data_IF_601406711418
#
_entry.id   IF_601406711418
#
_cell.length_a   1.000
_cell.length_b   1.000
_cell.length_c   1.000
_cell.angle_alpha   90.00
_cell.angle_beta   90.00
_cell.angle_gamma   90.00
#
_symmetry.space_group_name_H-M   'P 1'
#
loop_
_entity.id
_entity.type
_entity.pdbx_description
1 polymer ?
#
# COMPACT_ATOMS: atom_id res chain seq x y z
N UNK A 1 0.55 3.51 -0.67
CA UNK A 1 1.63 3.02 -0.69
C UNK A 1 1.90 2.11 -2.03
N UNK A 2 2.89 2.41 -2.86
CA UNK A 2 2.92 1.69 -4.09
C UNK A 2 3.61 0.30 -4.07
N UNK A 3 2.72 -0.75 -4.92
CA UNK A 3 2.96 -2.37 -4.56
C UNK A 3 4.02 -2.40 -5.57
N UNK A 4 5.61 -2.69 -5.58
CA UNK A 4 6.48 -3.13 -6.75
C UNK A 4 6.36 -4.53 -6.78
N UNK A 5 6.64 -5.13 -8.00
CA UNK A 5 6.22 -6.50 -8.62
C UNK A 5 7.84 -7.00 -9.18
N UNK A 6 7.76 -8.13 -8.88
CA UNK A 6 8.66 -8.66 -10.63
C UNK A 6 7.85 -9.39 -11.39
N UNK A 7 7.70 -9.06 -12.59
CA UNK A 7 6.92 -9.41 -13.77
C UNK A 7 7.64 -11.04 -14.30
N UNK A 8 7.10 -11.64 -13.79
CA UNK A 8 7.47 -13.32 -14.55
C UNK A 8 7.75 -14.04 -15.29
N UNK A 9 8.13 -13.79 -16.09
CA UNK A 9 7.68 -14.68 -18.05
C UNK A 9 7.37 -15.94 -17.33
N UNK A 10 6.07 -16.82 -17.75
CA UNK A 10 6.08 -18.13 -17.04
C UNK A 10 6.98 -19.05 -18.26
N UNK A 11 7.27 -19.18 -19.02
CA UNK A 11 7.61 -20.09 -19.75
C UNK A 11 8.97 -20.63 -19.36
N UNK A 12 9.74 -19.25 -18.74
CA UNK A 12 11.06 -19.16 -18.49
C UNK A 12 11.92 -19.14 -16.89
N UNK A 13 10.68 -18.83 -16.49
CA UNK A 13 10.71 -18.36 -14.66
C UNK A 13 11.80 -16.94 -14.65
N UNK A 14 12.23 -16.37 -15.95
CA UNK A 14 12.60 -15.17 -15.53
C UNK A 14 12.00 -13.88 -15.66
N UNK A 15 12.94 -12.95 -14.82
CA UNK A 15 11.98 -11.53 -14.75
C UNK A 15 12.17 -10.73 -16.13
N UNK A 16 11.15 -9.53 -16.33
CA UNK A 16 11.67 -8.26 -16.64
C UNK A 16 12.45 -7.58 -16.23
N UNK A 17 13.68 -6.80 -16.92
CA UNK A 17 14.68 -6.29 -16.39
C UNK A 17 14.75 -4.91 -17.85
N UNK A 18 15.65 -4.10 -17.14
CA UNK A 18 15.99 -3.06 -18.25
C UNK A 18 17.27 -3.46 -18.16
N UNK A 19 18.12 -3.30 -19.51
CA UNK A 19 18.94 -3.54 -20.11
C UNK A 19 20.27 -3.12 -19.40
N UNK A 20 21.25 -3.78 -18.55
CA UNK A 20 22.27 -3.17 -17.98
C UNK A 20 21.79 -1.93 -16.69
N UNK A 21 20.79 -2.49 -16.78
CA UNK A 21 20.26 -1.26 -15.09
C UNK A 21 20.09 0.15 -15.74
N UNK A 22 20.21 0.61 -16.99
CA UNK A 22 20.13 1.86 -17.34
C UNK A 22 19.16 2.96 -17.01
N UNK A 23 19.58 4.02 -17.08
CA UNK A 23 18.62 5.15 -16.49
C UNK A 23 18.14 6.16 -17.91
N UNK A 24 18.60 5.84 -18.85
CA UNK A 24 18.27 6.47 -20.03
C UNK A 24 17.00 6.18 -20.78
N UNK A 25 16.60 6.64 -21.42
CA UNK A 25 15.84 6.57 -22.41
C UNK A 25 16.04 5.73 -23.25
N UNK A 26 15.06 4.92 -23.86
CA UNK A 26 15.44 3.86 -25.22
C UNK A 26 15.62 2.90 -24.37
N UNK A 27 16.73 2.59 -23.44
CA UNK A 27 17.34 1.17 -22.88
C UNK A 27 16.21 0.07 -23.49
N UNK A 28 17.19 -0.98 -23.32
CA UNK A 28 15.53 -2.10 -23.99
C UNK A 28 15.62 -2.85 -22.78
N UNK A 29 14.04 -3.58 -22.79
CA UNK A 29 13.98 -3.77 -21.78
C UNK A 29 13.49 -5.48 -22.38
N UNK A 30 14.49 -6.75 -21.13
CA UNK A 30 14.71 -7.81 -21.35
C UNK A 30 14.21 -8.76 -20.27
N UNK A 31 14.20 -10.20 -21.05
CA UNK A 31 14.05 -11.02 -19.76
C UNK A 31 15.77 -11.25 -19.17
N UNK A 32 15.72 -11.43 -18.19
CA UNK A 32 16.63 -12.09 -17.40
C UNK A 32 16.84 -12.82 -16.07
N UNK A 33 17.87 -13.59 -15.11
CA UNK A 33 17.49 -14.04 -14.27
C UNK A 33 17.72 -13.25 -12.93
N UNK A 34 16.19 -13.54 -12.15
CA UNK A 34 15.54 -13.22 -10.82
C UNK A 34 16.69 -12.74 -9.92
N UNK A 35 17.11 -11.38 -9.43
CA UNK A 35 17.82 -11.65 -8.93
C UNK A 35 17.41 -11.66 -7.19
N UNK A 36 18.29 -11.37 -6.21
CA UNK A 36 17.62 -11.76 -4.56
C UNK A 36 16.75 -10.45 -4.61
N UNK A 37 15.86 -10.70 -3.47
CA UNK A 37 15.51 -9.58 -2.82
C UNK A 37 16.46 -8.57 -2.16
N UNK A 38 17.83 -9.03 -1.62
CA UNK A 38 18.64 -8.46 -1.07
C UNK A 38 19.78 -7.59 -2.29
N UNK A 39 19.56 -7.93 -3.04
CA UNK A 39 20.25 -7.44 -4.10
C UNK A 39 20.08 -5.94 -4.59
N UNK A 40 21.69 -5.03 -4.40
CA UNK A 40 21.56 -3.62 -4.35
C UNK A 40 21.31 -3.06 -5.89
N UNK A 41 20.93 -4.10 -7.11
CA UNK A 41 20.37 -3.65 -7.98
C UNK A 41 18.95 -4.54 -8.26
N UNK A 42 18.11 -5.38 -7.46
CA UNK A 42 17.45 -5.60 -7.33
C UNK A 42 16.28 -4.48 -8.17
N UNK A 43 16.36 -3.42 -7.88
CA UNK A 43 15.40 -2.27 -8.26
C UNK A 43 15.22 -2.21 -9.66
N UNK A 44 16.24 -2.60 -10.56
CA UNK A 44 16.28 -2.86 -12.34
C UNK A 44 15.45 -3.75 -12.67
N UNK A 45 14.69 -4.84 -11.59
CA UNK A 45 14.14 -5.79 -11.79
C UNK A 45 12.36 -5.58 -11.35
N UNK A 46 11.83 -4.20 -10.80
CA UNK A 46 10.89 -4.27 -9.61
C UNK A 46 10.11 -3.00 -10.45
N UNK A 47 8.96 -3.55 -11.00
CA UNK A 47 7.69 -2.97 -11.67
C UNK A 47 6.75 -2.15 -11.20
N UNK A 48 5.90 -0.99 -10.95
CA UNK A 48 4.62 -0.62 -10.07
C UNK A 48 3.72 -0.28 -11.56
N UNK A 49 2.65 -0.87 -10.91
CA UNK A 49 1.13 -0.12 -11.94
C UNK A 49 0.36 1.43 -11.57
N UNK A 50 0.33 2.27 -12.29
CA UNK A 50 0.45 3.46 -12.13
C UNK A 50 -0.70 3.83 -13.43
N UNK A 51 -2.20 3.94 -13.24
CA UNK A 51 -3.08 4.65 -13.98
C UNK A 51 -2.85 4.17 -15.76
N UNK A 52 -2.36 2.98 -15.64
CA UNK A 52 -1.69 2.30 -17.40
C UNK A 52 -0.74 1.99 -17.78
N UNK A 53 0.26 3.10 -16.49
CA UNK A 53 1.30 2.71 -16.94
C UNK A 53 2.28 1.64 -16.16
N UNK A 54 3.49 1.19 -16.53
CA UNK A 54 4.41 0.34 -16.15
C UNK A 54 5.68 0.90 -15.80
N UNK A 55 5.55 1.35 -14.94
CA UNK A 55 7.15 2.16 -14.53
C UNK A 55 8.22 1.41 -13.79
N UNK A 56 9.42 1.09 -14.47
CA UNK A 56 10.73 1.01 -12.99
C UNK A 56 10.92 1.38 -11.72
N UNK A 57 11.65 1.12 -11.02
CA UNK A 57 11.87 1.15 -9.64
C UNK A 57 12.35 2.25 -9.74
N UNK A 58 13.82 1.36 -10.28
CA UNK A 58 14.99 2.15 -10.29
C UNK A 58 14.93 3.51 -11.10
N UNK A 59 14.52 3.60 -12.37
CA UNK A 59 14.80 4.58 -13.09
C UNK A 59 13.67 5.44 -13.64
N UNK A 60 12.32 5.01 -12.74
CA UNK A 60 11.47 6.13 -12.67
C UNK A 60 10.42 6.14 -14.24
N UNK A 61 11.24 5.85 -15.17
CA UNK A 61 10.69 5.43 -16.48
C UNK A 61 9.91 4.31 -16.63
N UNK A 62 8.70 4.64 -18.10
CA UNK A 62 7.80 3.72 -18.27
C UNK A 62 7.73 2.88 -19.37
N UNK A 63 7.33 1.57 -19.38
CA UNK A 63 7.32 0.98 -20.49
C UNK A 63 6.75 1.62 -21.54
N UNK A 64 7.45 1.09 -23.04
CA UNK A 64 7.38 2.26 -24.08
C UNK A 64 7.19 1.15 -25.53
N UNK A 65 6.33 1.10 -26.45
CA UNK A 65 6.26 0.65 -27.70
C UNK A 65 7.57 1.56 -28.76
N UNK A 66 8.77 1.34 -28.82
CA UNK A 66 9.46 1.75 -29.74
C UNK A 66 9.04 2.39 -31.17
N UNK A 67 9.21 3.83 -30.92
CA UNK A 67 9.21 4.84 -32.31
C UNK A 67 7.58 4.61 -32.50
N UNK A 68 6.69 4.20 -31.68
CA UNK A 68 5.07 4.19 -31.81
C UNK A 68 4.72 3.56 -33.05
N UNK A 69 5.72 2.76 -33.65
CA UNK A 69 5.15 1.71 -34.81
C UNK A 69 4.63 0.55 -34.45
N UNK A 70 3.27 0.38 -34.29
CA UNK A 70 2.59 -0.81 -33.79
C UNK A 70 2.38 -1.63 -34.68
N UNK A 71 3.41 -2.84 -35.04
CA UNK A 71 3.92 -3.23 -36.24
C UNK A 71 4.41 -4.49 -35.15
N UNK A 72 4.28 -5.93 -35.51
CA UNK A 72 4.68 -7.29 -35.02
C UNK A 72 6.05 -7.35 -34.68
N UNK A 73 6.81 -7.52 -33.55
CA UNK A 73 7.87 -7.73 -33.08
C UNK A 73 8.32 -6.33 -32.98
N UNK A 74 7.97 -5.30 -32.78
CA UNK A 74 8.22 -4.07 -32.33
C UNK A 74 9.07 -4.66 -31.22
N UNK A 75 10.00 -3.98 -30.49
CA UNK A 75 10.73 -4.15 -29.64
C UNK A 75 10.10 -2.94 -28.66
N UNK A 76 9.92 -3.63 -26.63
CA UNK A 76 10.15 -2.83 -25.85
C UNK A 76 11.31 -1.91 -25.50
N UNK A 77 11.23 -0.99 -25.15
CA UNK A 77 11.61 -0.23 -24.41
C UNK A 77 11.37 0.56 -23.05
N UNK A 78 11.94 1.45 -22.22
CA UNK A 78 12.00 1.81 -21.08
C UNK A 78 11.62 3.69 -22.12
N UNK A 79 11.17 4.50 -21.75
CA UNK A 79 11.12 6.15 -22.21
C UNK A 79 10.50 6.94 -20.73
N UNK A 80 10.72 8.40 -21.30
CA UNK A 80 10.45 9.30 -20.33
C UNK A 80 8.69 9.40 -20.34
N UNK A 81 7.74 9.61 -19.45
CA UNK A 81 6.48 9.94 -19.55
C UNK A 81 6.03 10.95 -20.01
N UNK A 82 5.70 11.19 -21.04
CA UNK A 82 4.95 12.88 -21.11
C UNK A 82 3.70 12.90 -20.15
N UNK A 83 3.43 14.81 -19.92
CA UNK A 83 2.43 15.01 -19.07
C UNK A 83 1.01 14.16 -19.43
N UNK A 84 0.68 14.13 -21.07
CA UNK A 84 -0.40 12.79 -20.88
C UNK A 84 0.58 11.61 -21.46
N UNK A 85 -0.24 10.56 -20.70
CA UNK A 85 0.26 9.33 -21.26
C UNK A 85 -0.29 8.70 -22.47
N UNK A 86 0.60 8.41 -23.83
CA UNK A 86 0.38 8.08 -24.97
C UNK A 86 -0.07 6.68 -25.38
N UNK A 87 -1.10 6.42 -26.77
CA UNK A 87 -1.67 4.81 -26.54
C UNK A 87 -0.57 4.06 -26.31
N UNK A 88 0.97 4.36 -26.34
CA UNK A 88 2.20 3.70 -26.50
C UNK A 88 2.72 3.30 -25.40
N UNK A 89 2.08 4.13 -24.39
CA UNK A 89 3.00 3.61 -22.72
C UNK A 89 1.70 3.36 -22.00
N UNK A 90 0.50 2.88 -22.45
CA UNK A 90 -0.74 2.53 -21.85
C UNK A 90 -0.93 1.13 -21.62
N UNK A 91 -0.85 0.33 -20.77
CA UNK A 91 -1.05 -1.17 -20.56
C UNK A 91 -1.97 -1.51 -19.81
N UNK A 92 -2.68 -2.63 -19.44
CA UNK A 92 -3.83 -3.14 -19.40
C UNK A 92 -2.92 -4.79 -19.04
N UNK A 93 -3.21 -5.34 -17.28
CA UNK A 93 -2.63 -6.74 -16.96
C UNK A 93 -3.72 -7.45 -16.84
N UNK A 94 -4.03 -8.23 -17.46
CA UNK A 94 -5.16 -9.26 -17.53
C UNK A 94 -5.17 -10.07 -16.66
N UNK A 95 -6.11 -10.44 -15.37
CA UNK A 95 -5.40 -11.50 -14.49
C UNK A 95 -6.13 -12.86 -14.66
N UNK A 96 -7.07 -13.13 -15.93
CA UNK A 96 -7.31 -14.06 -15.98
C UNK A 96 -6.65 -14.63 -17.02
N UNK A 97 -5.83 -14.36 -17.72
CA UNK A 97 -4.68 -15.07 -18.68
C UNK A 97 -3.31 -14.55 -18.51
N UNK A 98 -2.94 -13.85 -17.56
CA UNK A 98 -1.97 -13.21 -17.28
C UNK A 98 -1.05 -12.53 -19.02
N UNK A 99 -1.90 -12.09 -19.20
CA UNK A 99 -1.32 -11.64 -19.98
C UNK A 99 -1.26 -9.67 -20.38
N UNK A 100 0.08 -9.00 -20.70
CA UNK A 100 0.48 -7.22 -20.62
C UNK A 100 -0.47 -6.70 -22.03
N UNK A 101 -1.19 -6.10 -22.06
CA UNK A 101 -1.58 -5.55 -23.51
C UNK A 101 -1.63 -3.60 -23.61
N UNK A 102 -1.27 -3.71 -24.83
CA UNK A 102 -1.79 -2.07 -24.67
C UNK A 102 -3.25 -1.87 -24.80
N UNK A 103 -3.61 -0.58 -23.73
CA UNK A 103 -5.06 -0.29 -23.60
C UNK A 103 -5.62 -0.08 -25.14
N UNK A 104 -4.81 0.27 -26.00
CA UNK A 104 -5.26 1.11 -27.28
C UNK A 104 -5.82 -0.22 -28.35
N UNK A 105 -4.38 -1.30 -27.95
CA UNK A 105 -4.35 -2.15 -28.76
C UNK A 105 -4.50 -3.77 -28.50
N UNK A 106 -5.96 -4.38 -27.73
CA UNK A 106 -5.51 -5.68 -27.21
C UNK A 106 -5.32 -6.76 -27.84
N UNK A 107 -5.58 -6.87 -29.25
CA UNK A 107 -5.36 -7.90 -30.26
C UNK A 107 -3.93 -8.35 -29.80
N UNK A 108 -2.72 -7.49 -29.50
CA UNK A 108 -1.08 -7.73 -29.20
C UNK A 108 -0.79 -8.09 -27.72
N UNK A 109 -0.02 -8.52 -27.80
CA UNK A 109 0.55 -8.58 -26.29
C UNK A 109 1.83 -8.61 -26.19
N UNK A 110 2.30 -8.26 -25.05
CA UNK A 110 3.91 -8.43 -24.60
C UNK A 110 4.16 -10.08 -24.69
N UNK A 111 5.39 -10.34 -25.45
CA UNK A 111 5.29 -11.46 -25.87
C UNK A 111 7.63 -11.51 -25.36
N UNK A 112 8.04 -12.87 -24.99
CA UNK A 112 9.61 -12.79 -25.15
C UNK A 112 10.01 -13.92 -26.23
N UNK A 113 10.66 -12.73 -27.02
CA UNK A 113 11.53 -13.35 -28.37
C UNK A 113 13.08 -13.37 -27.77
N UNK A 114 13.68 -14.67 -27.43
CA UNK A 114 15.06 -15.35 -26.78
C UNK A 114 15.38 -14.24 -26.05
N UNK A 115 16.04 -13.19 -25.85
CA UNK A 115 16.20 -12.53 -24.59
C UNK A 115 15.25 -11.28 -24.77
N UNK A 116 14.79 -10.85 -25.72
CA UNK A 116 14.08 -9.12 -25.95
C UNK A 116 12.66 -9.45 -25.44
N UNK A 117 12.02 -8.06 -25.05
CA UNK A 117 11.04 -7.78 -24.69
C UNK A 117 10.22 -7.53 -26.37
N UNK A 118 9.35 -7.73 -26.67
CA UNK A 118 8.59 -7.80 -28.01
C UNK A 118 7.14 -7.53 -27.99
N UNK A 119 6.28 -6.69 -28.91
CA UNK A 119 5.13 -6.45 -28.97
C UNK A 119 4.28 -7.62 -29.74
N UNK A 120 3.71 -8.53 -29.92
CA UNK A 120 3.29 -9.89 -30.78
C UNK A 120 1.94 -9.93 -30.83
N UNK A 121 1.49 -10.50 -32.25
CA UNK A 121 -0.23 -10.83 -31.87
C UNK A 121 -0.20 -12.05 -30.72
N UNK A 122 -1.70 -11.87 -30.17
CA UNK A 122 -2.08 -12.90 -28.79
C UNK A 122 -2.32 -14.23 -29.66
N UNK A 123 -1.37 -15.15 -29.30
CA UNK A 123 -1.93 -16.41 -29.20
C UNK A 123 -1.96 -16.93 -28.18
N UNK A 124 -3.43 -17.67 -27.87
CA UNK A 124 -3.30 -18.10 -26.94
C UNK A 124 -2.70 -19.52 -26.40
N UNK A 125 -2.10 -20.45 -26.74
CA UNK A 125 -1.08 -21.40 -26.67
C UNK A 125 0.02 -20.87 -26.39
N UNK A 126 1.15 -19.92 -25.99
CA UNK A 126 2.45 -19.53 -25.81
C UNK A 126 2.63 -18.87 -24.60
N UNK A 127 3.84 -19.98 -23.79
CA UNK A 127 3.76 -19.27 -22.62
C UNK A 127 4.96 -18.18 -22.72
N UNK A 128 5.07 -17.84 -24.01
CA UNK A 128 6.15 -16.04 -23.86
C UNK A 128 5.09 -15.71 -23.89
N UNK A 129 3.97 -15.65 -23.68
CA UNK A 129 2.54 -14.29 -23.64
C UNK A 129 2.31 -14.02 -22.04
N UNK A 130 3.00 -15.21 -21.53
CA UNK A 130 2.06 -15.11 -20.00
C UNK A 130 3.63 -14.69 -18.91
N UNK A 131 2.64 -13.93 -18.36
CA UNK A 131 3.51 -13.52 -17.01
C UNK A 131 2.89 -13.32 -15.44
N UNK A 132 3.49 -13.68 -14.37
CA UNK A 132 3.20 -13.21 -13.17
C UNK A 132 3.35 -12.57 -12.49
N UNK A 133 2.74 -11.88 -11.61
CA UNK A 133 2.80 -10.80 -10.58
C UNK A 133 3.49 -11.35 -9.52
N UNK A 134 4.60 -11.11 -9.27
CA UNK A 134 5.01 -11.60 -7.86
C UNK A 134 5.22 -10.49 -6.66
N UNK A 135 4.34 -9.97 -6.21
CA UNK A 135 4.62 -9.27 -5.33
C UNK A 135 6.43 -8.87 -4.61
N UNK A 136 7.07 -8.14 -4.60
CA UNK A 136 8.37 -7.92 -3.58
C UNK A 136 7.62 -7.06 -2.17
N UNK A 137 8.12 -7.94 -1.05
CA UNK A 137 7.73 -7.30 0.12
C UNK A 137 9.12 -7.00 0.55
N UNK A 138 8.75 -5.50 0.78
CA UNK A 138 10.22 -4.84 1.44
C UNK A 138 10.64 -5.78 2.66
N UNK A 139 11.19 -6.40 2.95
CA UNK A 139 11.45 -7.07 4.32
C UNK A 139 12.26 -6.23 5.34
N UNK A 140 13.25 -5.27 3.96
CA UNK A 140 14.05 -4.08 5.18
C UNK A 140 12.90 -3.12 6.13
N UNK A 141 11.55 -3.46 6.15
CA UNK A 141 10.36 -2.63 6.62
C UNK A 141 10.29 -2.33 8.41
N UNK A 142 10.91 -2.84 8.95
CA UNK A 142 10.88 -2.72 10.12
C UNK A 142 10.92 -0.88 11.00
N UNK A 143 12.06 -0.87 10.19
CA UNK A 143 12.84 0.94 10.45
C UNK A 143 11.70 1.72 9.47
N UNK A 144 11.38 1.01 7.98
CA UNK A 144 10.82 2.53 7.61
C UNK A 144 9.36 2.39 7.48
N UNK A 145 8.25 1.70 8.55
CA UNK A 145 7.23 2.10 8.81
C UNK A 145 7.12 3.56 9.23
N UNK A 146 7.40 3.94 10.62
CA UNK A 146 7.32 4.86 11.43
C UNK A 146 7.69 5.91 10.40
N UNK A 147 9.09 5.56 9.21
CA UNK A 147 9.01 7.16 8.05
C UNK A 147 8.05 7.02 7.14
N UNK A 148 7.25 6.21 6.93
CA UNK A 148 6.41 6.07 5.73
C UNK A 148 5.10 6.73 6.32
N UNK A 149 4.61 6.17 7.89
CA UNK A 149 3.85 6.71 8.52
C UNK A 149 3.75 8.36 8.40
N UNK A 150 5.04 9.25 9.01
CA UNK A 150 5.22 10.12 9.06
C UNK A 150 5.20 10.96 7.51
N UNK A 151 5.55 10.33 6.40
CA UNK A 151 5.48 10.80 5.28
C UNK A 151 4.28 10.73 4.77
N UNK A 152 3.53 9.81 4.80
CA UNK A 152 2.07 9.64 4.12
C UNK A 152 1.30 10.94 5.08
N UNK A 153 1.51 10.78 6.30
CA UNK A 153 0.89 11.94 7.24
C UNK A 153 1.25 13.34 6.46
N UNK A 154 2.34 13.88 6.28
CA UNK A 154 2.92 15.09 5.91
C UNK A 154 2.36 14.98 4.29
N UNK A 155 2.28 14.36 3.78
CA UNK A 155 2.17 14.47 2.15
C UNK A 155 0.64 14.92 1.89
N UNK A 156 -0.55 14.18 2.66
CA UNK A 156 -1.79 14.48 2.66
C UNK A 156 -2.27 15.51 3.83
N UNK A 157 -2.41 16.71 2.79
CA UNK A 157 -2.84 17.92 4.20
C UNK A 157 -4.37 17.51 4.88
N UNK A 158 -5.43 16.76 4.86
CA UNK A 158 -6.25 16.55 5.29
C UNK A 158 -5.53 15.25 6.26
N UNK A 159 -5.44 14.73 6.44
CA UNK A 159 -4.76 13.77 6.98
C UNK A 159 -4.20 14.40 8.86
N UNK A 160 -3.16 14.99 9.08
CA UNK A 160 -2.49 15.63 9.99
C UNK A 160 -4.16 16.81 10.99
N UNK A 161 -4.83 17.35 9.75
CA UNK A 161 -6.00 18.23 10.18
C UNK A 161 -6.69 17.02 11.40
N UNK A 162 -7.44 16.29 10.55
CA UNK A 162 -7.93 15.11 11.37
C UNK A 162 -7.64 14.30 12.05
N UNK A 163 -6.40 13.88 12.15
CA UNK A 163 -5.91 13.18 13.71
C UNK A 163 -5.50 14.39 14.65
N UNK A 164 -5.32 15.82 14.71
CA UNK A 164 -5.66 16.87 15.06
C UNK A 164 -6.91 16.84 16.05
N UNK A 165 -7.77 16.75 14.57
CA UNK A 165 -9.27 16.91 15.24
C UNK A 165 -9.78 16.02 16.36
N UNK A 166 -9.06 14.69 15.74
CA UNK A 166 -9.11 13.28 16.74
C UNK A 166 -8.97 13.66 18.03
N UNK A 167 -7.50 13.75 18.32
CA UNK A 167 -6.39 14.42 18.91
C UNK A 167 -7.08 15.31 20.31
N UNK A 168 -7.66 16.43 19.70
CA UNK A 168 -9.13 17.34 20.52
C UNK A 168 -9.93 16.74 21.08
N UNK A 169 -10.97 15.92 20.31
CA UNK A 169 -11.77 15.25 20.96
C UNK A 169 -11.09 13.88 22.03
N UNK A 170 -10.23 13.46 21.94
CA UNK A 170 -9.40 12.64 23.27
C UNK A 170 -9.59 13.62 24.15
N UNK A 171 -9.27 15.12 24.42
CA UNK A 171 -8.49 15.45 25.60
C UNK A 171 -9.74 17.01 25.74
N UNK A 172 -11.03 16.44 25.02
CA UNK A 172 -11.88 17.17 25.30
C UNK A 172 -12.83 16.98 26.66
N UNK A 173 -12.78 18.08 27.09
CA UNK A 173 -13.74 18.43 28.92
C UNK A 173 -15.00 18.76 28.91
N UNK A 174 -15.66 18.91 27.76
CA UNK A 174 -17.16 19.68 27.53
C UNK A 174 -18.08 19.08 26.86
N UNK A 175 -18.26 17.60 26.34
CA UNK A 175 -18.48 16.75 25.51
C UNK A 175 -18.58 15.44 25.98
N UNK A 176 -17.55 15.49 26.75
CA UNK A 176 -17.43 13.58 27.64
C UNK A 176 -19.01 13.04 27.65
N UNK A 177 -18.90 11.50 27.37
CA UNK A 177 -20.47 11.18 28.22
C UNK A 177 -20.56 10.03 29.28
N UNK A 178 -19.16 9.66 29.35
CA UNK A 178 -18.67 8.68 30.77
C UNK A 178 -18.03 9.44 31.45
N UNK A 179 -17.90 9.44 32.71
CA UNK A 179 -16.95 9.55 34.27
C UNK A 179 -16.42 7.76 34.13
N UNK A 180 -15.16 7.76 34.19
CA UNK A 180 -14.02 6.73 34.88
C UNK A 180 -13.68 6.97 36.05
N UNK A 181 -14.10 6.20 37.02
CA UNK A 181 -13.27 6.15 38.41
C UNK A 181 -11.68 5.00 38.33
N UNK A 182 -10.85 5.24 38.40
CA UNK A 182 -9.38 4.06 38.33
C UNK A 182 -8.31 4.33 39.74
N UNK A 183 -8.64 2.97 40.31
CA UNK A 183 -7.48 2.69 41.88
C UNK A 183 -8.59 2.76 42.62
N UNK A 184 -8.03 2.53 43.89
CA UNK A 184 -8.53 2.50 44.89
C UNK A 184 -8.22 3.95 46.19
N UNK A 185 -9.07 4.56 46.75
CA UNK A 185 -9.09 5.57 47.83
C UNK A 185 -7.58 4.96 48.36
N UNK A 186 -7.23 6.26 49.00
CA UNK A 186 -6.81 7.73 48.33
C UNK A 186 -6.15 7.72 47.04
N UNK A 187 -5.98 6.82 46.24
CA UNK A 187 -4.89 7.25 45.06
C UNK A 187 -5.93 7.28 43.54
N UNK A 188 -7.15 6.83 44.10
CA UNK A 188 -8.47 6.80 42.96
C UNK A 188 -8.53 8.34 42.16
N UNK A 189 -8.17 8.45 40.93
CA UNK A 189 -8.39 9.11 39.84
C UNK A 189 -9.90 9.33 39.17
N UNK A 190 -10.34 10.19 38.37
CA UNK A 190 -11.72 9.98 37.77
C UNK A 190 -11.08 11.21 36.43
N UNK A 191 -11.72 9.94 35.30
CA UNK A 191 -11.19 10.35 34.33
C UNK A 191 -12.91 10.72 33.79
N UNK A 192 -12.67 11.67 32.71
CA UNK A 192 -13.61 12.28 31.97
C UNK A 192 -13.27 11.70 30.23
N UNK A 193 -14.03 10.65 29.65
CA UNK A 193 -13.97 10.21 28.62
C UNK A 193 -15.44 10.57 27.49
N UNK A 194 -15.04 9.71 26.25
CA UNK A 194 -16.16 9.64 25.36
C UNK A 194 -16.49 8.05 25.29
N UNK A 195 -17.91 7.59 25.24
CA UNK A 195 -18.09 5.91 25.47
C UNK A 195 -17.44 5.55 23.76
N UNK A 196 -18.04 6.42 22.62
CA UNK A 196 -17.78 5.84 21.41
C UNK A 196 -15.88 5.27 21.35
N UNK A 197 -15.16 6.50 22.03
CA UNK A 197 -14.43 6.44 21.45
C UNK A 197 -13.11 4.64 21.95
N UNK A 198 -13.69 4.85 23.77
CA UNK A 198 -13.20 4.20 24.66
C UNK A 198 -13.77 2.25 24.15
N UNK A 199 -14.90 2.50 23.36
CA UNK A 199 -15.73 1.31 22.46
C UNK A 199 -14.48 0.39 21.32
N UNK A 200 -14.25 1.60 20.66
CA UNK A 200 -13.17 0.88 19.50
C UNK A 200 -11.60 1.04 20.26
N UNK A 201 -11.33 2.07 21.00
CA UNK A 201 -10.11 1.90 21.73
C UNK A 201 -9.80 0.38 22.61
N UNK A 202 -10.26 -0.33 23.14
CA UNK A 202 -10.30 -1.70 24.00
C UNK A 202 -11.55 -2.67 23.52
N UNK A 203 -11.45 -3.77 22.91
CA UNK A 203 -12.47 -4.46 23.02
C UNK A 203 -12.94 -4.99 24.84
N UNK A 204 -12.14 -5.18 25.43
CA UNK A 204 -12.52 -5.00 27.09
C UNK A 204 -13.57 -4.05 27.88
N UNK A 205 -12.79 -2.91 27.31
CA UNK A 205 -13.54 -1.47 28.01
C UNK A 205 -14.94 -1.57 26.98
N UNK A 206 -15.02 -2.13 25.55
CA UNK A 206 -16.42 -2.33 25.03
C UNK A 206 -17.44 -3.02 25.99
N UNK A 207 -16.53 -4.38 26.21
CA UNK A 207 -17.43 -5.18 26.95
C UNK A 207 -18.32 -4.91 28.40
N UNK A 208 -16.86 -4.10 29.20
CA UNK A 208 -17.92 -3.00 30.09
C UNK A 208 -18.84 -2.24 29.85
N UNK A 209 -18.62 -1.39 29.11
CA UNK A 209 -19.45 -0.22 28.44
C UNK A 209 -20.93 -0.71 28.13
N UNK A 210 -20.78 -2.31 27.69
CA UNK A 210 -21.70 -2.68 26.85
C UNK A 210 -23.03 -3.46 27.88
N UNK A 211 -22.49 -3.77 29.21
CA UNK A 211 -23.32 -4.28 30.27
C UNK A 211 -23.80 -3.37 30.70
N UNK A 212 -22.75 -2.15 31.02
CA UNK A 212 -23.34 -0.47 31.76
C UNK A 212 -24.68 0.00 30.86
N UNK A 213 -24.99 -0.42 29.86
CA UNK A 213 -26.17 0.47 29.04
C UNK A 213 -26.78 1.32 29.38
N UNK A 214 -26.33 2.39 28.77
CA UNK A 214 -27.43 4.19 28.82
C UNK A 214 -28.78 3.68 29.88
N UNK A 215 -29.62 4.65 30.39
CA UNK A 215 -30.41 4.38 30.60
C UNK A 215 -30.43 5.97 29.80
N UNK A 216 -31.23 5.93 29.02
CA UNK A 216 -31.90 7.19 27.68
C UNK A 216 -32.50 8.16 28.37
N UNK A 217 -31.92 8.72 30.12
CA UNK A 217 -32.38 9.50 30.57
C UNK A 217 -31.34 10.94 30.46
N UNK A 218 -30.14 11.22 29.82
CA UNK A 218 -29.55 11.75 29.65
C UNK A 218 -28.70 11.48 30.68
N UNK A 219 -28.69 10.60 32.16
CA UNK A 219 -27.38 10.57 33.20
C UNK A 219 -26.45 10.36 32.29
N UNK A 220 -25.22 11.34 33.10
CA UNK A 220 -23.65 10.68 32.70
C UNK A 220 -23.54 9.52 33.16
N UNK A 221 -22.53 8.77 32.66
CA UNK A 221 -22.58 7.39 32.79
C UNK A 221 -21.07 7.20 33.98
N UNK A 222 -21.18 7.03 34.83
CA UNK A 222 -20.27 6.66 35.84
C UNK A 222 -19.91 5.24 36.26
N UNK A 223 -18.47 5.22 36.03
CA UNK A 223 -18.26 3.46 35.92
C UNK A 223 -16.42 3.24 37.02
N UNK A 224 -16.83 2.21 37.58
CA UNK A 224 -15.57 2.13 38.89
C UNK A 224 -15.20 1.13 38.14
N UNK A 225 -13.55 1.20 37.45
CA UNK A 225 -12.83 -0.17 37.30
C UNK A 225 -12.33 -0.42 38.24
N UNK A 226 -12.12 -0.38 39.89
CA UNK A 226 -11.72 -1.25 41.08
C UNK A 226 -12.09 -1.97 41.14
N UNK A 227 -13.36 -2.39 40.92
CA UNK A 227 -14.51 -3.78 40.60
C UNK A 227 -13.87 -4.54 39.81
N UNK A 228 -13.21 -4.14 38.29
CA UNK A 228 -13.72 -4.64 37.23
C UNK A 228 -12.58 -5.14 37.08
N UNK A 229 -11.23 -4.47 37.49
CA UNK A 229 -9.57 -4.10 36.61
C UNK A 229 -9.23 -3.70 37.88
N UNK A 230 -8.74 -4.25 39.27
CA UNK A 230 -8.37 -3.85 40.61
C UNK A 230 -7.18 -3.38 40.31
N UNK A 231 -6.02 -4.11 39.11
CA UNK A 231 -4.46 -4.14 39.31
C UNK A 231 -4.49 -2.77 38.05
N UNK A 232 -5.33 -1.90 37.44
CA UNK A 232 -4.95 -0.81 36.38
C UNK A 232 -4.75 0.69 37.48
N UNK A 233 -3.87 0.74 37.63
CA UNK A 233 -3.36 1.89 37.86
C UNK A 233 -4.00 3.38 37.48
N UNK A 234 -3.88 4.62 37.57
CA UNK A 234 -3.96 5.62 37.43
C UNK A 234 -3.33 6.15 35.84
N UNK A 235 -2.54 5.92 36.07
CA UNK A 235 -1.27 6.37 35.55
C UNK A 235 -1.45 5.40 33.88
N UNK A 236 -1.66 3.85 33.77
CA UNK A 236 -1.67 3.09 33.27
C UNK A 236 -3.07 3.79 32.21
N UNK A 237 -4.18 3.86 32.64
CA UNK A 237 -5.28 4.14 32.47
C UNK A 237 -5.50 5.45 31.93
N UNK A 238 -4.02 6.39 32.01
CA UNK A 238 -4.28 8.19 31.10
C UNK A 238 -3.47 7.02 29.65
N UNK A 239 -2.46 6.59 29.88
CA UNK A 239 -1.69 5.72 28.42
C UNK A 239 -3.35 5.27 27.41
N UNK A 240 -4.10 4.57 27.90
CA UNK A 240 -4.87 4.02 27.40
C UNK A 240 -5.88 5.28 26.76
N UNK A 241 -6.13 5.94 27.51
CA UNK A 241 -7.09 7.20 26.89
C UNK A 241 -6.29 7.93 25.90
N UNK A 242 -5.15 8.37 25.54
CA UNK A 242 -4.32 9.21 24.71
C UNK A 242 -4.01 7.92 23.57
#
# INVERSE_FOLDING_TARGET
MTNYYWIVAQHSGKVIEVEGGSMNSCAKIIQYRKKSADDPSVDTQLWFFNGGLITNKKSGLVFDVYQEKIQNGTQIIQHGNNYEPTAHQEWDYNHEDNTITLRSNRNFVLDVKQKRMIWFPSSYRIGHQKFTLQKWNDTSGVENVGRLVTNIMADNKFLPKLLQNLLEILNDDEYYDVTIEVGNDPYAKIFRAHMVILNYRSPCLRGILSSNKKKNDGTLTHISLSDILPNILPETFEIILR
#
